data_IF_129391421906
#
_entry.id   IF_129391421906
#
_cell.length_a   1.000
_cell.length_b   1.000
_cell.length_c   1.000
_cell.angle_alpha   90.00
_cell.angle_beta   90.00
_cell.angle_gamma   90.00
#
_symmetry.space_group_name_H-M   'P 1'
#
loop_
_entity.id
_entity.type
_entity.pdbx_description
1 polymer ?
#
# COMPACT_ATOMS: atom_id res chain seq x y z
N UNK A 1 1.98 -16.31 15.01
CA UNK A 1 1.15 -15.80 13.51
C UNK A 1 2.15 -14.58 13.05
N UNK A 2 2.76 -13.90 12.71
CA UNK A 2 3.19 -12.90 11.91
C UNK A 2 2.76 -12.68 10.47
N UNK A 3 2.20 -11.48 10.05
CA UNK A 3 1.77 -11.32 9.02
C UNK A 3 2.57 -9.86 8.57
N UNK A 4 3.75 -10.08 7.23
CA UNK A 4 4.24 -8.99 6.70
C UNK A 4 2.92 -8.44 5.44
N UNK A 5 2.36 -7.28 5.70
CA UNK A 5 1.19 -6.84 4.83
C UNK A 5 1.83 -5.84 4.26
N UNK A 6 3.02 -5.99 3.40
CA UNK A 6 4.07 -4.96 2.48
C UNK A 6 5.27 -5.52 2.19
N UNK A 7 5.46 -6.16 1.25
CA UNK A 7 6.42 -6.71 0.55
C UNK A 7 6.80 -7.36 -0.93
N UNK A 8 7.39 -6.30 -1.55
CA UNK A 8 7.37 -6.64 -3.15
C UNK A 8 8.28 -7.38 -3.46
N UNK A 9 8.19 -8.83 -3.57
CA UNK A 9 8.53 -9.98 -3.51
C UNK A 9 9.45 -10.84 -4.86
N UNK A 10 8.02 -9.81 -5.76
CA UNK A 10 8.31 -10.08 -7.53
C UNK A 10 9.65 -8.93 -8.30
N UNK A 11 9.75 -8.29 -7.48
CA UNK A 11 11.06 -7.52 -8.35
C UNK A 11 12.01 -8.41 -8.34
N UNK A 12 12.96 -7.84 -9.55
CA UNK A 12 14.10 -8.51 -9.63
C UNK A 12 14.76 -8.56 -9.13
N UNK A 13 15.50 -7.63 -7.82
CA UNK A 13 16.59 -7.96 -6.73
C UNK A 13 16.19 -9.16 -5.79
N UNK A 14 14.85 -9.87 -5.94
CA UNK A 14 14.71 -11.09 -5.00
C UNK A 14 15.15 -12.31 -5.95
N UNK A 15 15.40 -11.69 -7.65
CA UNK A 15 15.28 -13.28 -8.09
C UNK A 15 15.74 -14.40 -7.73
N UNK A 16 17.18 -13.86 -7.65
CA UNK A 16 18.30 -14.76 -6.93
C UNK A 16 18.03 -15.49 -5.82
N UNK A 17 17.49 -15.05 -4.72
CA UNK A 17 17.62 -15.40 -3.35
C UNK A 17 16.19 -15.26 -2.72
N UNK A 18 15.17 -15.41 -4.08
CA UNK A 18 13.65 -14.83 -3.05
C UNK A 18 13.36 -16.75 -2.32
N UNK A 19 13.89 -17.12 -2.66
CA UNK A 19 13.77 -18.76 -2.22
C UNK A 19 14.15 -18.57 -0.53
N UNK A 20 15.81 -18.21 -0.49
CA UNK A 20 16.20 -18.07 0.76
C UNK A 20 15.64 -16.79 1.85
N UNK A 21 15.18 -15.54 1.13
CA UNK A 21 14.25 -14.62 1.60
C UNK A 21 12.63 -15.62 2.41
N UNK A 22 11.94 -16.01 1.74
CA UNK A 22 11.05 -16.61 1.81
C UNK A 22 11.12 -17.90 3.71
N UNK A 23 11.99 -18.41 3.29
CA UNK A 23 12.77 -19.03 4.26
C UNK A 23 13.41 -18.50 5.16
N UNK A 24 13.50 -17.56 5.30
CA UNK A 24 14.10 -16.96 6.82
C UNK A 24 13.05 -16.09 6.95
N UNK A 25 12.37 -15.47 6.42
CA UNK A 25 10.76 -14.98 7.18
C UNK A 25 10.04 -16.41 7.84
N UNK A 26 10.29 -17.32 7.44
CA UNK A 26 9.04 -18.46 7.87
C UNK A 26 9.97 -18.95 8.83
N UNK A 27 11.30 -18.98 9.02
CA UNK A 27 11.96 -19.58 10.20
C UNK A 27 11.55 -17.91 11.33
N UNK A 28 11.56 -17.17 11.17
CA UNK A 28 11.29 -15.76 11.84
C UNK A 28 9.72 -15.51 12.52
N UNK A 29 9.04 -16.69 11.86
CA UNK A 29 7.35 -17.07 12.34
C UNK A 29 6.42 -15.74 11.13
N UNK A 30 7.00 -15.43 10.23
CA UNK A 30 6.33 -14.65 9.48
C UNK A 30 5.95 -15.91 8.42
N UNK A 31 4.33 -16.48 8.61
CA UNK A 31 3.79 -17.24 8.03
C UNK A 31 2.96 -16.95 6.64
N UNK A 32 2.52 -15.40 6.71
CA UNK A 32 1.94 -14.80 5.28
C UNK A 32 2.62 -13.57 4.86
N UNK A 33 2.81 -13.11 3.82
CA UNK A 33 3.07 -12.13 3.00
C UNK A 33 2.35 -11.49 2.34
N UNK A 34 1.88 -9.95 1.87
CA UNK A 34 0.82 -9.48 1.37
C UNK A 34 1.91 -8.64 0.43
N UNK A 35 1.77 -9.12 -1.56
CA UNK A 35 2.38 -8.13 -2.37
C UNK A 35 1.60 -7.20 -2.54
N UNK A 36 1.94 -5.78 -2.10
CA UNK A 36 1.81 -4.80 -3.16
C UNK A 36 1.57 -4.93 -4.81
N UNK A 37 0.88 -4.06 -5.68
CA UNK A 37 1.14 -3.85 -6.86
C UNK A 37 1.56 -2.16 -7.08
N UNK A 38 2.42 -2.48 -8.29
CA UNK A 38 2.72 -1.04 -8.74
C UNK A 38 1.98 -0.37 -10.10
N UNK A 39 1.77 -1.44 -10.47
CA UNK A 39 1.10 -1.48 -12.26
C UNK A 39 0.46 -2.68 -12.09
N UNK A 40 -0.31 -2.84 -13.48
CA UNK A 40 -0.77 -4.04 -13.48
C UNK A 40 -0.16 -5.52 -13.80
N UNK A 41 1.31 -5.28 -14.98
CA UNK A 41 2.49 -6.12 -15.07
C UNK A 41 2.92 -6.96 -13.53
N UNK A 42 2.87 -5.35 -12.82
CA UNK A 42 3.12 -5.68 -11.07
C UNK A 42 2.11 -7.08 -10.28
N UNK A 43 0.90 -6.79 -11.19
CA UNK A 43 0.06 -7.69 -10.34
C UNK A 43 -0.23 -9.16 -10.88
N UNK A 44 0.10 -9.04 -12.01
CA UNK A 44 0.39 -10.49 -12.45
C UNK A 44 1.54 -11.52 -11.89
N UNK A 45 2.79 -10.62 -11.81
CA UNK A 45 4.15 -11.41 -11.31
C UNK A 45 4.09 -11.88 -9.73
N UNK A 46 3.13 -11.34 -9.00
CA UNK A 46 2.82 -11.30 -7.44
C UNK A 46 1.52 -12.65 -7.31
N UNK A 47 0.97 -12.01 -8.38
CA UNK A 47 -0.11 -13.62 -8.26
C UNK A 47 0.86 -14.51 -9.15
N UNK A 48 1.55 -14.74 -10.38
CA UNK A 48 1.94 -15.91 -10.48
C UNK A 48 3.44 -16.83 -9.33
N UNK A 49 4.08 -16.00 -8.47
CA UNK A 49 4.05 -15.73 -6.82
C UNK A 49 2.99 -16.75 -5.68
N UNK A 50 1.85 -15.97 -6.00
CA UNK A 50 0.97 -16.96 -4.90
C UNK A 50 0.34 -18.07 -5.43
N UNK A 51 0.61 -18.28 -6.60
CA UNK A 51 0.50 -20.14 -7.18
C UNK A 51 1.36 -20.81 -7.05
N UNK A 52 2.40 -20.28 -6.74
CA UNK A 52 3.74 -21.12 -6.30
C UNK A 52 4.44 -21.72 -5.54
N UNK A 53 3.60 -20.36 -4.05
CA UNK A 53 4.14 -20.41 -2.81
C UNK A 53 3.10 -20.34 -1.55
N UNK A 54 2.85 -21.06 -0.52
CA UNK A 54 1.72 -20.98 0.44
C UNK A 54 2.33 -19.73 1.01
N UNK A 55 1.26 -19.05 1.61
CA UNK A 55 1.35 -17.89 2.57
C UNK A 55 1.43 -16.70 1.78
N UNK A 56 1.60 -16.71 0.26
CA UNK A 56 1.51 -15.35 -0.21
C UNK A 56 0.73 -14.77 -0.90
N UNK A 57 0.43 -13.60 -0.81
CA UNK A 57 -1.11 -13.05 -1.57
C UNK A 57 -0.47 -11.88 -1.94
N UNK A 58 -1.49 -11.36 -3.05
CA UNK A 58 -1.62 -10.25 -4.01
C UNK A 58 -2.32 -9.03 -3.44
N UNK A 59 -2.36 -8.12 -3.75
CA UNK A 59 -2.93 -6.83 -4.17
C UNK A 59 -3.09 -6.07 -5.34
N UNK A 60 -3.81 -5.75 -5.53
CA UNK A 60 -4.32 -5.48 -7.44
C UNK A 60 -4.43 -3.92 -7.06
N UNK A 61 -3.98 -3.00 -7.71
CA UNK A 61 -4.03 -1.07 -7.77
C UNK A 61 -2.79 -0.96 -8.50
N UNK A 62 -3.35 0.52 -9.18
CA UNK A 62 -2.45 1.35 -9.96
C UNK A 62 -1.68 2.29 -9.03
N UNK A 63 -0.55 2.52 -8.62
CA UNK A 63 0.11 3.36 -7.62
C UNK A 63 -0.01 4.35 -8.10
N UNK A 64 0.21 5.65 -7.26
CA UNK A 64 0.34 7.09 -7.49
C UNK A 64 1.27 7.14 -8.63
N UNK A 65 2.43 7.05 -8.60
CA UNK A 65 3.72 7.42 -9.72
C UNK A 65 3.39 6.86 -11.03
N UNK A 66 2.48 5.16 -11.30
CA UNK A 66 2.17 5.37 -12.63
C UNK A 66 0.28 5.81 -13.26
N UNK A 67 0.21 6.51 -12.39
CA UNK A 67 -0.83 7.54 -12.67
C UNK A 67 -1.00 8.03 -13.82
N UNK A 68 0.25 8.51 -14.10
CA UNK A 68 0.51 9.62 -15.69
C UNK A 68 0.22 8.71 -16.99
N UNK A 69 0.55 7.30 -16.79
CA UNK A 69 0.69 7.21 -18.37
C UNK A 69 -0.63 6.29 -18.26
N UNK A 70 -1.43 5.72 -17.51
CA UNK A 70 -2.51 5.01 -16.88
C UNK A 70 -3.26 4.80 -17.95
N UNK A 71 -4.02 3.88 -18.37
CA UNK A 71 -5.17 3.94 -19.25
C UNK A 71 -6.49 3.26 -18.33
N UNK A 72 -7.74 3.55 -19.25
CA UNK A 72 -8.84 2.78 -18.94
C UNK A 72 -8.76 1.35 -18.82
N UNK A 73 -7.95 0.87 -20.00
CA UNK A 73 -7.61 -0.28 -20.50
C UNK A 73 -6.63 -1.28 -18.83
N UNK A 74 -6.16 -0.25 -18.15
CA UNK A 74 -5.15 -0.87 -16.83
C UNK A 74 -5.99 -1.05 -16.08
N UNK A 75 -7.23 0.25 -15.42
CA UNK A 75 -7.98 0.18 -14.33
C UNK A 75 -8.97 -0.99 -14.88
N UNK A 76 -9.51 -1.01 -15.78
CA UNK A 76 -10.30 -2.25 -15.84
C UNK A 76 -9.47 -3.80 -15.68
N UNK A 77 -8.58 -3.92 -15.79
CA UNK A 77 -7.48 -5.03 -15.81
C UNK A 77 -7.53 -5.01 -14.55
N UNK A 78 -7.14 -3.81 -13.27
CA UNK A 78 -7.13 -3.47 -11.79
C UNK A 78 -8.53 -4.53 -11.37
N UNK A 79 -9.51 -3.85 -12.13
CA UNK A 79 -11.08 -4.78 -11.62
C UNK A 79 -11.08 -5.91 -11.64
N UNK A 80 -10.48 -6.58 -12.94
CA UNK A 80 -10.68 -8.22 -12.76
C UNK A 80 -9.68 -8.61 -11.80
N UNK A 81 -8.68 -8.26 -12.02
CA UNK A 81 -7.49 -8.45 -10.89
C UNK A 81 -8.10 -8.93 -9.67
N UNK A 82 -9.25 -7.72 -9.08
CA UNK A 82 -9.71 -7.78 -7.82
C UNK A 82 -10.73 -8.94 -7.06
N UNK A 83 -10.91 -9.84 -8.34
CA UNK A 83 -11.69 -11.07 -8.28
C UNK A 83 -11.16 -12.77 -8.00
N UNK A 84 -10.03 -12.36 -8.46
CA UNK A 84 -8.60 -13.25 -8.13
C UNK A 84 -8.68 -13.89 -6.81
N UNK A 85 -8.71 -14.94 -6.36
CA UNK A 85 -8.66 -15.86 -5.06
C UNK A 85 -7.14 -15.13 -3.67
N UNK A 86 -6.11 -14.91 -5.45
CA UNK A 86 -5.10 -14.85 -4.30
C UNK A 86 -4.43 -13.12 -3.89
N UNK A 87 -6.10 -12.57 -4.45
CA UNK A 87 -6.04 -10.93 -4.35
C UNK A 87 -6.67 -10.60 -3.25
N UNK A 88 -5.81 -9.78 -2.30
CA UNK A 88 -6.74 -9.96 -0.86
C UNK A 88 -7.33 -8.58 -0.07
N UNK A 89 -6.20 -7.44 -1.51
CA UNK A 89 -6.47 -6.06 -0.84
C UNK A 89 -6.28 -5.39 -2.24
N UNK A 90 -7.12 -4.40 -2.33
CA UNK A 90 -6.65 -3.01 -3.39
C UNK A 90 -5.83 -2.12 -2.48
N UNK A 91 -4.87 -1.94 -3.75
CA UNK A 91 -3.46 -1.83 -3.28
C UNK A 91 -1.92 -1.96 -4.01
N UNK A 92 -0.78 -1.16 -3.94
CA UNK A 92 -0.96 0.15 -3.54
C UNK A 92 -1.50 1.36 -3.98
N UNK A 93 -2.45 1.98 -3.67
CA UNK A 93 -3.07 3.10 -3.75
C UNK A 93 -3.15 4.48 -3.67
N UNK A 94 -3.29 5.50 -3.77
CA UNK A 94 -3.09 6.99 -3.22
C UNK A 94 -2.74 8.31 -4.14
N UNK A 95 -1.80 8.90 -3.14
CA UNK A 95 -1.25 10.16 -3.70
C UNK A 95 0.42 10.56 -3.27
N UNK A 96 1.10 10.77 -4.06
CA UNK A 96 2.56 11.17 -3.83
C UNK A 96 2.98 12.37 -4.40
N UNK A 97 3.05 13.38 -2.98
CA UNK A 97 3.22 14.81 -3.72
C UNK A 97 5.14 14.87 -3.54
N UNK A 98 5.27 14.35 -3.42
CA UNK A 98 6.58 14.39 -3.13
C UNK A 98 7.74 14.65 -4.62
N UNK A 99 7.48 13.88 -5.60
CA UNK A 99 8.26 13.60 -6.97
C UNK A 99 7.85 14.93 -8.21
N UNK A 100 6.48 14.81 -8.48
CA UNK A 100 5.93 15.83 -9.73
C UNK A 100 4.43 15.78 -9.45
N UNK A 101 3.56 17.19 -8.88
CA UNK A 101 2.82 17.62 -9.10
C UNK A 101 1.70 18.01 -10.11
N UNK A 102 2.56 17.52 -11.16
CA UNK A 102 1.60 18.11 -12.40
C UNK A 102 0.59 17.18 -12.43
N UNK A 103 0.40 16.19 -11.89
CA UNK A 103 -0.44 14.82 -11.86
C UNK A 103 -1.53 14.44 -10.64
N UNK A 104 -1.29 15.82 -10.06
CA UNK A 104 -1.77 16.11 -8.71
C UNK A 104 -3.88 14.71 -8.67
N UNK A 105 -4.50 15.76 -9.69
CA UNK A 105 -5.94 15.74 -9.89
C UNK A 105 -5.97 14.61 -10.75
N UNK A 106 -4.78 13.79 -11.58
CA UNK A 106 -5.18 12.60 -11.89
C UNK A 106 -4.98 11.61 -10.89
N UNK A 107 -4.09 11.75 -10.10
CA UNK A 107 -3.67 10.75 -9.13
C UNK A 107 -5.11 10.81 -7.73
N UNK A 108 -5.82 11.96 -7.69
CA UNK A 108 -7.03 11.91 -6.96
C UNK A 108 -8.26 11.32 -7.46
N UNK A 109 -7.93 11.83 -8.81
CA UNK A 109 -9.16 10.84 -9.94
C UNK A 109 -8.93 9.29 -9.72
N UNK A 110 -8.07 8.30 -10.09
CA UNK A 110 -7.68 6.73 -9.73
C UNK A 110 -7.73 6.92 -8.29
N UNK A 111 -7.43 7.39 -7.35
CA UNK A 111 -7.57 6.75 -5.97
C UNK A 111 -9.24 6.82 -5.65
N UNK A 112 -9.89 7.61 -5.96
CA UNK A 112 -11.26 8.11 -5.65
C UNK A 112 -12.20 6.25 -6.21
N UNK A 113 -11.32 6.44 -7.89
CA UNK A 113 -11.62 4.73 -8.28
C UNK A 113 -11.48 3.80 -7.53
N UNK A 114 -10.45 3.72 -6.84
CA UNK A 114 -10.05 2.30 -6.39
C UNK A 114 -10.52 2.07 -4.59
N UNK A 115 -10.97 3.77 -3.88
CA UNK A 115 -12.02 3.58 -3.12
C UNK A 115 -12.96 2.91 -3.72
N UNK A 116 -13.84 3.23 -4.38
CA UNK A 116 -15.21 2.70 -4.70
C UNK A 116 -15.06 1.45 -5.29
N UNK A 117 -14.14 0.61 -6.03
CA UNK A 117 -13.41 -0.60 -6.30
C UNK A 117 -13.68 -1.06 -4.92
N UNK A 118 -12.52 -0.97 -4.14
CA UNK A 118 -12.30 -1.56 -2.62
C UNK A 118 -13.95 -1.93 -2.12
N UNK A 119 -14.50 -0.38 -2.14
CA UNK A 119 -15.87 -0.78 -1.35
C UNK A 119 -17.01 -2.29 -2.38
N UNK A 120 -16.82 -2.00 -3.78
CA UNK A 120 -17.36 -2.86 -4.32
C UNK A 120 -17.09 -4.17 -4.32
N UNK A 121 -15.60 -4.63 -4.12
CA UNK A 121 -15.49 -5.63 -4.11
C UNK A 121 -15.35 -6.30 -2.87
N UNK A 122 -15.94 -5.76 -1.95
CA UNK A 122 -15.28 -5.85 -0.20
C UNK A 122 -13.94 -5.79 0.38
N UNK A 123 -13.02 -5.60 -0.11
CA UNK A 123 -11.60 -5.54 -0.17
C UNK A 123 -11.27 -4.52 1.17
N UNK A 124 -9.81 -5.13 1.42
CA UNK A 124 -9.54 -3.43 2.24
C UNK A 124 -8.52 -2.60 1.47
N UNK A 125 -8.80 -1.43 1.57
CA UNK A 125 -7.80 -0.21 0.84
C UNK A 125 -6.01 0.15 1.22
N UNK A 126 -4.73 -0.40 0.89
CA UNK A 126 -3.66 -0.22 1.07
C UNK A 126 -3.41 0.83 0.25
N UNK A 127 -3.40 2.72 1.42
CA UNK A 127 -3.00 3.76 1.04
C UNK A 127 -1.73 4.17 1.13
N UNK A 128 -0.80 4.18 -0.21
CA UNK A 128 0.55 5.27 -0.10
C UNK A 128 0.02 6.43 0.03
N UNK A 129 0.71 7.35 1.31
CA UNK A 129 0.47 8.60 1.52
C UNK A 129 2.07 9.52 1.52
N UNK A 130 2.53 10.21 0.30
CA UNK A 130 3.59 11.28 0.69
C UNK A 130 3.18 12.28 0.62
N UNK A 131 3.64 13.33 1.43
CA UNK A 131 2.86 14.62 1.67
C UNK A 131 1.60 14.66 1.24
N UNK A 132 1.10 14.00 0.87
CA UNK A 132 -0.60 13.92 0.66
C UNK A 132 -1.70 13.63 1.84
N UNK A 133 -1.22 13.70 2.87
CA UNK A 133 -2.14 13.15 3.93
C UNK A 133 -3.38 13.86 4.15
N UNK A 134 -3.58 15.06 3.82
CA UNK A 134 -4.97 16.05 4.08
C UNK A 134 -5.77 15.99 2.90
N UNK A 135 -5.31 15.57 1.44
CA UNK A 135 -5.75 15.68 0.56
C UNK A 135 -6.43 14.08 0.46
N UNK A 136 -5.72 12.72 1.23
CA UNK A 136 -6.32 11.83 1.61
C UNK A 136 -6.91 11.42 2.25
N UNK A 137 -7.50 12.37 3.23
CA UNK A 137 -8.18 12.29 4.08
C UNK A 137 -9.84 12.78 3.96
N UNK A 138 -9.70 13.42 3.09
CA UNK A 138 -10.38 14.55 2.69
C UNK A 138 -11.10 13.60 1.50
N UNK A 139 -10.77 13.13 0.84
CA UNK A 139 -10.98 12.19 -0.47
C UNK A 139 -11.80 11.24 0.64
N UNK A 140 -11.16 10.18 1.36
CA UNK A 140 -12.18 9.38 2.05
C UNK A 140 -13.24 10.02 3.13
N UNK A 141 -13.13 11.03 3.56
CA UNK A 141 -14.35 11.51 3.87
C UNK A 141 -15.76 11.74 3.21
N UNK A 142 -15.11 12.37 1.82
CA UNK A 142 -16.21 12.39 0.62
C UNK A 142 -16.80 11.20 -0.07
N UNK A 143 -16.00 10.38 0.32
CA UNK A 143 -15.92 9.42 -0.69
C UNK A 143 -16.72 8.43 0.62
N UNK A 144 -16.58 8.73 1.86
CA UNK A 144 -17.74 7.67 2.73
C UNK A 144 -19.10 8.35 2.99
N UNK A 145 -19.53 9.91 2.67
CA UNK A 145 -20.79 10.09 2.64
C UNK A 145 -21.17 9.82 1.58
N UNK A 146 -21.01 9.72 0.51
CA UNK A 146 -21.38 9.01 -0.82
C UNK A 146 -21.68 7.29 -1.06
N UNK A 147 -21.24 7.16 -0.53
CA UNK A 147 -21.85 5.48 -0.67
C UNK A 147 -22.85 5.01 0.85
N UNK A 148 -22.96 4.01 0.33
CA UNK A 148 -24.76 3.24 1.06
C UNK A 148 -23.73 2.06 1.55
N UNK A 149 -22.91 2.22 1.56
CA UNK A 149 -21.54 0.76 2.23
C UNK A 149 -20.27 1.33 2.71
N UNK A 150 -20.87 2.38 3.63
CA UNK A 150 -19.80 3.14 4.33
C UNK A 150 -18.56 1.74 5.26
N UNK A 151 -19.15 0.73 5.83
CA UNK A 151 -18.69 -0.35 6.66
C UNK A 151 -17.43 -1.01 5.90
N UNK A 152 -17.68 -1.13 4.66
CA UNK A 152 -16.70 -1.74 3.57
C UNK A 152 -15.63 -0.50 3.65
N UNK A 153 -15.59 0.46 3.85
CA UNK A 153 -14.54 1.50 3.51
C UNK A 153 -13.36 1.00 4.55
N UNK A 154 -12.52 0.41 4.76
CA UNK A 154 -11.34 0.09 5.37
C UNK A 154 -10.55 -0.05 5.25
N UNK A 155 -9.20 -0.37 5.92
CA UNK A 155 -7.86 -0.50 4.93
C UNK A 155 -6.68 0.06 5.93
N UNK A 156 -5.94 0.60 5.35
CA UNK A 156 -4.44 0.60 6.52
C UNK A 156 -3.74 2.20 5.50
N UNK A 157 -3.18 3.29 5.79
CA UNK A 157 -2.18 4.41 5.94
C UNK A 157 -0.81 3.61 5.94
N UNK A 158 -0.39 3.28 4.90
CA UNK A 158 0.62 2.55 4.62
C UNK A 158 1.94 3.27 4.92
N UNK A 159 3.34 2.93 5.73
CA UNK A 159 4.23 3.89 5.77
C UNK A 159 4.25 5.10 6.58
N UNK A 160 3.52 5.09 7.25
CA UNK A 160 3.01 6.81 8.13
C UNK A 160 4.03 6.85 8.78
N UNK A 161 4.25 8.19 8.45
CA UNK A 161 4.96 9.32 9.04
C UNK A 161 4.13 10.56 9.31
N UNK A 162 3.31 10.94 9.52
CA UNK A 162 2.65 12.11 9.47
C UNK A 162 1.94 12.15 11.17
N UNK A 163 1.83 13.50 11.88
CA UNK A 163 2.06 13.39 12.73
C UNK A 163 -0.19 13.15 13.43
N UNK A 164 0.37 12.39 14.79
CA UNK A 164 -1.00 11.46 15.38
C UNK A 164 -2.53 12.15 15.56
N UNK A 165 -2.91 13.24 14.62
CA UNK A 165 -3.85 13.86 14.62
C UNK A 165 -4.67 12.90 13.22
N UNK A 166 -3.70 12.64 12.42
CA UNK A 166 -3.86 12.61 10.99
C UNK A 166 -4.05 10.99 11.09
N UNK A 167 -3.15 10.01 12.26
CA UNK A 167 -3.78 9.07 12.34
C UNK A 167 -5.19 8.21 12.92
N UNK A 168 -5.64 9.40 14.48
CA UNK A 168 -6.73 9.96 14.81
C UNK A 168 -8.46 9.81 13.70
N UNK A 169 -7.96 10.83 12.73
CA UNK A 169 -8.96 10.95 11.49
C UNK A 169 -9.08 9.34 10.75
N UNK A 170 -7.85 9.02 10.62
CA UNK A 170 -7.67 8.03 9.73
C UNK A 170 -8.56 6.57 10.19
N UNK A 171 -8.40 6.60 11.42
CA UNK A 171 -9.17 5.58 12.54
C UNK A 171 -10.63 5.79 12.49
N UNK A 172 -11.51 6.92 12.64
CA UNK A 172 -12.77 7.61 12.34
C UNK A 172 -13.46 6.90 11.50
N UNK A 173 -12.56 7.00 10.12
CA UNK A 173 -12.59 6.63 9.02
C UNK A 173 -12.83 4.73 8.61
N UNK A 174 -12.16 4.22 9.46
CA UNK A 174 -11.72 2.80 9.82
C UNK A 174 -11.05 2.24 9.09
N UNK A 175 -9.67 2.90 9.03
CA UNK A 175 -8.10 2.79 8.66
C UNK A 175 -7.18 2.71 9.92
N UNK A 176 -6.49 1.98 9.73
CA UNK A 176 -5.20 1.13 10.36
C UNK A 176 -4.32 2.29 10.15
N UNK A 177 -3.15 2.73 10.81
CA UNK A 177 -1.66 3.04 10.38
C UNK A 177 -0.67 1.82 10.49
N UNK A 178 0.12 2.08 9.36
CA UNK A 178 1.10 0.94 9.17
C UNK A 178 2.65 1.41 9.39
N UNK A 179 3.03 1.37 10.77
CA UNK A 179 4.34 1.39 10.71
C UNK A 179 5.87 1.04 10.46
N UNK A 180 6.58 1.59 9.28
CA UNK A 180 7.56 0.80 8.92
C UNK A 180 9.18 1.28 9.49
N UNK A 181 10.11 0.93 8.97
CA UNK A 181 11.78 0.85 9.17
C UNK A 181 11.85 2.56 9.41
N UNK A 182 11.17 3.20 8.75
CA UNK A 182 11.54 4.87 9.60
C UNK A 182 11.23 5.30 10.49
N UNK A 183 10.72 4.87 11.27
CA UNK A 183 10.96 5.08 12.60
C UNK A 183 11.92 4.52 13.40
N UNK A 184 13.09 3.69 12.70
CA UNK A 184 14.15 3.72 13.72
C UNK A 184 15.03 5.11 13.12
N UNK A 185 14.95 5.50 12.29
CA UNK A 185 15.95 6.74 11.47
C UNK A 185 15.75 8.33 12.78
N UNK A 186 17.44 8.12 13.09
CA UNK A 186 17.38 9.49 13.97
C UNK A 186 16.79 11.17 13.73
N UNK A 187 17.03 11.14 11.95
CA UNK A 187 15.98 12.39 11.59
C UNK A 187 15.02 12.23 11.71
N UNK A 188 14.00 11.27 11.90
CA UNK A 188 12.56 11.36 12.06
C UNK A 188 11.81 11.48 13.45
N UNK A 189 11.43 12.55 13.02
CA UNK A 189 9.83 12.41 14.52
C UNK A 189 8.95 11.34 14.54
N UNK A 190 8.70 10.30 13.51
CA UNK A 190 8.20 9.43 13.30
C UNK A 190 7.73 8.41 14.92
N UNK A 191 9.11 8.13 15.48
CA UNK A 191 9.32 7.41 16.63
C UNK A 191 8.72 8.12 18.27
N UNK A 192 8.36 9.39 17.88
CA UNK A 192 7.65 10.12 18.97
C UNK A 192 6.14 10.00 18.45
N UNK A 193 5.59 10.28 17.26
CA UNK A 193 4.46 10.03 16.77
C UNK A 193 3.30 9.10 17.24
N UNK A 194 4.67 7.68 16.62
CA UNK A 194 3.61 6.42 16.84
C UNK A 194 3.49 6.03 18.64
N UNK A 195 4.37 6.65 19.36
CA UNK A 195 3.75 6.67 20.90
C UNK A 195 2.98 7.47 21.49
N UNK A 196 2.22 7.73 20.58
CA UNK A 196 0.87 8.80 21.07
C UNK A 196 -0.52 7.88 20.62
N UNK A 197 0.13 7.14 19.60
CA UNK A 197 -0.96 6.75 18.37
C UNK A 197 -1.37 5.22 19.20
N UNK A 198 -2.61 4.76 19.98
CA UNK A 198 -2.83 3.75 20.25
C UNK A 198 -2.58 2.54 19.90
N UNK A 199 -1.76 1.99 20.49
CA UNK A 199 -1.64 0.06 19.72
C UNK A 199 -2.80 -0.07 18.91
N UNK A 200 -4.40 -0.28 19.14
CA UNK A 200 -4.89 -1.03 18.38
C UNK A 200 -4.96 -0.04 16.87
N UNK A 201 -4.57 1.18 16.84
CA UNK A 201 -5.09 1.63 15.58
C UNK A 201 -3.81 1.32 14.61
N UNK A 202 -2.87 0.73 15.20
CA UNK A 202 -1.38 0.38 14.70
C UNK A 202 -1.07 -0.89 13.95
N UNK A 203 -0.94 -1.07 12.62
CA UNK A 203 -0.37 -2.54 11.89
C UNK A 203 0.81 -1.96 11.82
N UNK A 204 1.12 -3.45 12.29
CA UNK A 204 2.42 -3.39 12.67
C UNK A 204 3.23 -4.30 11.52
N UNK A 205 3.60 -3.33 10.60
CA UNK A 205 4.67 -3.87 9.62
C UNK A 205 5.78 -4.56 9.73
N UNK A 206 6.37 -5.41 9.64
CA UNK A 206 7.47 -6.35 10.13
C UNK A 206 8.33 -5.96 8.87
N UNK A 207 9.48 -4.99 8.83
CA UNK A 207 10.43 -4.51 8.52
C UNK A 207 11.43 -4.10 7.79
N UNK A 208 12.84 -4.19 7.99
CA UNK A 208 13.72 -3.27 7.60
C UNK A 208 14.23 -3.55 6.25
N UNK A 209 13.38 -4.33 5.21
CA UNK A 209 13.67 -4.94 4.08
C UNK A 209 13.12 -4.18 3.24
N UNK A 210 11.81 -3.23 3.07
CA UNK A 210 10.97 -2.48 2.23
C UNK A 210 10.74 -1.73 1.90
N UNK A 211 11.14 -0.64 2.93
CA UNK A 211 10.16 0.77 2.95
C UNK A 211 11.69 1.95 2.14
N UNK A 212 12.47 1.42 1.74
CA UNK A 212 14.12 2.50 1.09
C UNK A 212 13.80 1.95 -0.10
N UNK A 213 13.07 1.33 -1.44
CA UNK A 213 13.16 0.60 -2.24
C UNK A 213 12.40 1.64 -3.76
N UNK A 214 11.65 1.90 -3.86
CA UNK A 214 10.84 2.77 -4.62
C UNK A 214 11.52 3.73 -5.03
N UNK A 215 12.35 4.81 -3.73
CA UNK A 215 13.26 5.77 -3.78
C UNK A 215 14.52 5.37 -4.85
N UNK A 216 14.77 4.10 -5.19
CA UNK A 216 16.33 4.25 -5.91
C UNK A 216 16.01 4.13 -7.16
N UNK A 217 14.97 3.32 -7.41
CA UNK A 217 14.78 3.20 -9.43
C UNK A 217 14.19 4.45 -10.11
N UNK A 218 14.33 5.28 -9.37
CA UNK A 218 14.03 6.61 -10.97
C UNK A 218 15.07 8.07 -10.34
N UNK A 219 16.49 7.60 -9.88
CA UNK A 219 17.41 8.59 -9.44
C UNK A 219 17.82 9.28 -11.54
N UNK A 220 17.63 9.86 -12.30
CA UNK A 220 18.77 10.17 -13.28
C UNK A 220 19.83 9.63 -13.42
N UNK A 221 20.46 9.23 -13.94
CA UNK A 221 21.54 8.91 -14.26
C UNK A 221 22.13 10.20 -14.85
N UNK A 222 22.90 11.03 -13.96
CA UNK A 222 23.53 12.20 -14.20
C UNK A 222 24.71 11.40 -15.16
N UNK A 223 24.04 12.07 -16.39
CA UNK A 223 25.42 12.34 -17.39
C UNK A 223 26.64 13.21 -16.85
#
# INVERSE_FOLDING_TARGET
MIVDTHAHLYLDRFEDDREAVLQRARAAGVETIVMPAINVSSIQQAVDLCETHDGLYAMAALHPSETEEATEEDFEAVVKWCSHPSVVAVGESGLDYYWDRTFDERQKSFFRRHIRLAIEADLPLVIHNREAAEDILAILEEERECTDAPERMRGILHCYVDPPEVAERAWNLGFFVGVGGIMTFSNSDVDQYVKEIPLEQIDRKSTRLNSSHIQKSRMPSSA
#
